data_IF_469696055806
#
_entry.id   IF_469696055806
#
_cell.length_a   1.000
_cell.length_b   1.000
_cell.length_c   1.000
_cell.angle_alpha   90.00
_cell.angle_beta   90.00
_cell.angle_gamma   90.00
#
_symmetry.space_group_name_H-M   'P 1'
#
loop_
_entity.id
_entity.type
_entity.pdbx_description
1 polymer ?
#
# COMPACT_ATOMS: atom_id res chain seq x y z
N UNK A 1 20.02 -32.23 -40.96
CA UNK A 1 19.49 -30.71 -41.11
C UNK A 1 19.21 -29.90 -40.19
N UNK A 2 20.23 -29.65 -39.73
CA UNK A 2 20.27 -28.73 -38.05
C UNK A 2 19.81 -27.38 -38.64
N UNK A 3 18.63 -27.33 -38.38
CA UNK A 3 17.91 -25.81 -38.66
C UNK A 3 18.29 -24.36 -37.47
N UNK A 4 19.82 -23.62 -37.88
CA UNK A 4 20.37 -22.91 -36.55
C UNK A 4 19.56 -21.40 -37.48
N UNK A 5 18.30 -21.32 -37.30
CA UNK A 5 18.04 -19.88 -37.62
C UNK A 5 17.51 -19.11 -36.60
N UNK A 6 17.64 -18.10 -37.00
CA UNK A 6 17.57 -16.73 -35.46
C UNK A 6 16.30 -17.17 -34.73
N UNK A 7 15.53 -18.16 -35.03
CA UNK A 7 14.46 -18.72 -34.38
C UNK A 7 14.24 -19.92 -33.69
N UNK A 8 15.28 -20.31 -33.83
CA UNK A 8 16.25 -21.76 -33.84
C UNK A 8 15.38 -22.06 -32.25
N UNK A 9 15.55 -21.20 -31.19
CA UNK A 9 15.58 -21.38 -29.87
C UNK A 9 14.02 -21.78 -29.05
N UNK A 10 13.35 -22.12 -30.32
CA UNK A 10 11.42 -21.89 -29.77
C UNK A 10 10.91 -21.21 -28.91
N UNK A 11 9.43 -20.95 -28.17
CA UNK A 11 9.38 -20.14 -27.44
C UNK A 11 9.90 -20.05 -26.01
N UNK A 12 10.59 -19.07 -25.63
CA UNK A 12 11.05 -18.62 -24.24
C UNK A 12 10.35 -19.28 -22.84
N UNK A 13 10.07 -19.66 -22.15
CA UNK A 13 8.72 -19.70 -21.12
C UNK A 13 8.87 -18.43 -20.95
N UNK A 14 8.19 -18.05 -19.81
CA UNK A 14 7.56 -17.15 -19.04
C UNK A 14 7.87 -17.20 -17.89
N UNK A 15 8.15 -15.92 -17.37
CA UNK A 15 8.93 -15.63 -16.22
C UNK A 15 7.61 -16.14 -15.15
N UNK A 16 8.26 -17.27 -14.54
CA UNK A 16 7.84 -17.47 -13.33
C UNK A 16 7.88 -17.19 -11.84
N UNK A 17 6.68 -16.52 -10.69
CA UNK A 17 7.33 -16.14 -9.67
C UNK A 17 6.90 -17.60 -8.72
N UNK A 18 8.00 -17.75 -7.60
CA UNK A 18 7.74 -18.40 -6.20
C UNK A 18 6.52 -17.81 -5.52
N UNK A 19 5.57 -18.09 -4.55
CA UNK A 19 5.13 -17.66 -3.62
C UNK A 19 6.19 -17.47 -2.98
N UNK A 20 7.18 -17.21 -2.28
CA UNK A 20 8.56 -16.45 -2.09
C UNK A 20 8.88 -15.17 -2.44
N UNK A 21 8.68 -15.46 -3.93
CA UNK A 21 9.28 -14.28 -4.82
C UNK A 21 8.69 -12.78 -4.58
N UNK A 22 7.05 -13.61 -4.93
CA UNK A 22 6.06 -12.72 -4.69
C UNK A 22 5.80 -11.61 -3.64
N UNK A 23 6.01 -12.51 -2.22
CA UNK A 23 5.95 -11.81 -1.29
C UNK A 23 7.23 -10.59 -1.05
N UNK A 24 8.38 -11.23 -1.49
CA UNK A 24 9.56 -10.45 -1.39
C UNK A 24 9.21 -9.07 -2.06
N UNK A 25 9.13 -9.41 -3.62
CA UNK A 25 8.84 -8.04 -4.60
C UNK A 25 7.46 -7.01 -4.23
N UNK A 26 6.52 -7.74 -3.13
CA UNK A 26 5.61 -6.58 -2.71
C UNK A 26 6.25 -5.78 -1.51
N UNK A 27 7.31 -6.89 -0.79
CA UNK A 27 7.77 -5.95 0.44
C UNK A 27 8.56 -4.97 -0.26
N UNK A 28 9.66 -5.29 -1.21
CA UNK A 28 10.86 -4.57 -1.83
C UNK A 28 10.02 -2.95 -2.47
N UNK A 29 8.65 -3.44 -3.19
CA UNK A 29 7.96 -2.38 -3.96
C UNK A 29 7.23 -1.59 -2.84
N UNK A 30 7.01 -1.87 -1.31
CA UNK A 30 6.10 -1.05 -0.27
C UNK A 30 7.57 -0.48 0.10
N UNK A 31 8.71 -0.65 0.03
CA UNK A 31 9.63 0.13 0.65
C UNK A 31 10.29 1.07 -0.32
N UNK A 32 10.38 0.82 -1.35
CA UNK A 32 10.35 1.53 -2.78
C UNK A 32 9.74 2.90 -2.38
N UNK A 33 8.16 2.70 -2.18
CA UNK A 33 7.16 3.41 -2.01
C UNK A 33 7.73 4.28 -1.10
N UNK A 34 8.02 4.22 0.30
CA UNK A 34 8.27 4.76 1.37
C UNK A 34 9.44 5.40 1.50
N UNK A 35 10.23 4.97 0.87
CA UNK A 35 11.83 5.58 0.69
C UNK A 35 11.48 7.07 -0.54
N UNK A 36 10.50 7.42 -0.92
CA UNK A 36 10.41 8.33 -2.00
C UNK A 36 11.25 7.84 -3.37
N UNK A 37 11.97 6.74 -3.28
CA UNK A 37 12.42 6.53 -4.91
C UNK A 37 11.31 6.10 -5.78
N UNK A 38 10.12 5.71 -5.17
CA UNK A 38 9.00 5.91 -6.01
C UNK A 38 8.89 4.49 -6.77
N UNK A 39 7.33 3.62 -6.58
CA UNK A 39 7.31 2.39 -6.44
C UNK A 39 7.35 2.03 -8.10
N UNK A 40 7.04 2.95 -9.19
CA UNK A 40 7.63 2.81 -10.55
C UNK A 40 8.99 2.62 -11.31
N UNK A 41 9.73 3.69 -10.39
CA UNK A 41 11.17 3.25 -10.72
C UNK A 41 11.59 1.44 -9.83
N UNK A 42 11.39 1.35 -9.24
CA UNK A 42 11.31 -0.26 -8.99
C UNK A 42 10.61 -1.28 -9.71
N UNK A 43 9.46 -0.86 -10.06
CA UNK A 43 8.77 -1.69 -11.10
C UNK A 43 9.41 -2.00 -12.24
N UNK A 44 10.27 -0.79 -13.47
CA UNK A 44 10.54 -0.84 -14.54
C UNK A 44 12.52 -1.48 -14.18
N UNK A 45 13.10 -1.88 -12.98
CA UNK A 45 14.20 -2.12 -12.44
C UNK A 45 13.77 -3.75 -12.56
N UNK A 46 12.85 -4.41 -11.62
CA UNK A 46 12.81 -5.53 -11.97
C UNK A 46 11.58 -6.61 -13.31
N UNK A 47 11.34 -5.61 -14.05
CA UNK A 47 10.60 -6.08 -15.25
C UNK A 47 9.38 -6.61 -14.74
N UNK A 48 8.72 -5.63 -13.85
CA UNK A 48 7.32 -5.87 -13.34
C UNK A 48 6.66 -4.95 -13.71
N UNK A 49 5.21 -5.61 -13.90
CA UNK A 49 3.94 -4.41 -13.91
C UNK A 49 2.84 -4.15 -12.56
N UNK A 50 2.32 -3.20 -12.62
CA UNK A 50 1.39 -2.86 -11.76
C UNK A 50 0.08 -3.69 -11.65
N UNK A 51 -0.26 -4.40 -12.38
CA UNK A 51 -1.34 -5.52 -12.34
C UNK A 51 -0.70 -6.58 -11.87
N UNK A 52 0.85 -7.30 -11.87
CA UNK A 52 1.50 -8.01 -10.51
C UNK A 52 1.49 -7.91 -9.68
N UNK A 53 1.75 -6.62 -8.85
CA UNK A 53 1.31 -6.31 -7.53
C UNK A 53 0.30 -6.24 -6.88
N UNK A 54 -0.67 -5.76 -8.02
CA UNK A 54 -2.25 -5.73 -7.48
C UNK A 54 -2.76 -7.21 -7.50
N UNK A 55 -2.35 -7.87 -8.16
CA UNK A 55 -2.83 -9.28 -8.17
C UNK A 55 -2.04 -10.41 -6.90
N UNK A 56 -0.95 -9.81 -7.16
CA UNK A 56 -0.22 -10.45 -5.89
C UNK A 56 -0.32 -9.92 -4.50
N UNK A 57 -0.93 -8.69 -4.36
CA UNK A 57 -1.45 -8.31 -3.15
C UNK A 57 -2.75 -8.80 -2.34
N UNK A 58 -3.73 -9.16 -3.53
CA UNK A 58 -4.89 -9.66 -3.65
C UNK A 58 -4.60 -11.24 -3.04
N UNK A 59 -3.76 -11.74 -3.74
CA UNK A 59 -3.18 -13.21 -3.21
C UNK A 59 -2.79 -13.44 -1.52
N UNK A 60 -1.93 -12.24 -1.24
CA UNK A 60 -1.66 -12.28 0.02
C UNK A 60 -2.50 -12.28 0.96
N UNK A 61 -3.25 -10.49 0.83
CA UNK A 61 -4.63 -10.78 1.56
C UNK A 61 -5.49 -11.73 1.90
N UNK A 62 -5.52 -12.97 1.24
CA UNK A 62 -6.61 -13.66 1.26
C UNK A 62 -5.43 -14.99 1.36
N UNK A 63 -4.20 -14.53 1.62
CA UNK A 63 -3.40 -15.85 2.76
C UNK A 63 -2.87 -17.30 1.80
N UNK A 64 -3.35 -16.57 0.54
CA UNK A 64 -2.87 -17.73 -0.72
C UNK A 64 -1.39 -18.16 -0.68
N UNK A 65 -0.63 -17.02 -0.17
CA UNK A 65 1.33 -16.76 -0.96
C UNK A 65 1.41 -17.35 0.66
N UNK A 66 1.08 -17.70 1.71
CA UNK A 66 1.48 -17.83 3.30
C UNK A 66 1.56 -19.48 2.99
N UNK A 67 3.18 -19.49 3.42
CA UNK A 67 3.05 -22.14 3.58
C UNK A 67 2.82 -22.22 2.04
N UNK A 68 3.35 -21.88 1.23
CA UNK A 68 3.14 -22.23 -0.32
C UNK A 68 4.80 -22.73 -0.60
N UNK A 69 5.11 -23.79 -1.09
CA UNK A 69 6.54 -24.44 -1.16
C UNK A 69 6.57 -23.64 -2.71
N UNK A 70 8.08 -24.09 -3.28
CA UNK A 70 8.53 -23.32 -4.73
C UNK A 70 7.88 -24.83 -5.67
N UNK A 71 7.08 -24.51 -6.60
CA UNK A 71 6.23 -25.41 -7.56
C UNK A 71 4.91 -25.88 -6.98
N UNK A 72 4.49 -24.91 -6.05
CA UNK A 72 3.27 -25.38 -5.93
C UNK A 72 2.01 -24.57 -5.89
N UNK A 73 0.99 -25.18 -6.80
CA UNK A 73 0.13 -24.55 -7.90
C UNK A 73 -0.94 -23.42 -6.85
N UNK A 74 -0.75 -22.62 -7.43
CA UNK A 74 -1.72 -20.94 -6.95
C UNK A 74 -2.96 -21.71 -7.45
N UNK A 75 -4.05 -22.02 -6.59
CA UNK A 75 -5.31 -21.58 -7.20
C UNK A 75 -5.97 -20.41 -7.29
N UNK A 76 -7.40 -20.93 -7.48
CA UNK A 76 -8.41 -20.11 -6.92
C UNK A 76 -8.55 -20.10 -5.25
N UNK A 77 -8.94 -18.81 -5.14
CA UNK A 77 -8.67 -18.60 -3.32
C UNK A 77 -10.40 -19.20 -3.26
N UNK A 78 -9.89 -20.30 -2.02
CA UNK A 78 -11.61 -20.65 -1.40
C UNK A 78 -12.06 -19.64 -0.56
N UNK A 79 -13.59 -20.37 -0.49
CA UNK A 79 -14.52 -19.25 0.15
C UNK A 79 -13.88 -18.62 1.30
N UNK A 80 -13.43 -19.08 1.82
CA UNK A 80 -12.89 -18.30 3.56
C UNK A 80 -11.60 -17.93 3.19
N UNK A 81 -10.92 -18.23 2.16
CA UNK A 81 -10.01 -17.19 1.96
C UNK A 81 -10.31 -15.86 0.90
N UNK A 82 -11.42 -15.86 0.32
CA UNK A 82 -11.73 -15.04 -0.22
C UNK A 82 -12.57 -13.76 0.92
N UNK A 83 -13.54 -14.22 1.59
CA UNK A 83 -13.85 -13.82 2.71
C UNK A 83 -12.92 -13.09 4.06
N UNK A 84 -11.95 -13.68 4.36
CA UNK A 84 -10.48 -13.06 4.37
C UNK A 84 -9.98 -11.63 3.96
N UNK A 85 -9.85 -12.12 2.79
CA UNK A 85 -9.64 -11.03 2.08
C UNK A 85 -10.45 -9.59 1.63
N UNK A 86 -11.23 -9.93 1.68
CA UNK A 86 -12.97 -9.03 1.58
C UNK A 86 -12.30 -7.71 3.11
N UNK A 87 -12.38 -9.32 4.56
CA UNK A 87 -12.58 -8.73 5.89
C UNK A 87 -11.41 -7.85 5.65
N UNK A 88 -10.20 -8.09 5.35
CA UNK A 88 -9.31 -7.10 5.18
C UNK A 88 -9.11 -5.74 4.52
N UNK A 89 -9.75 -5.80 3.74
CA UNK A 89 -9.67 -4.57 2.79
C UNK A 89 -11.16 -3.94 3.56
N UNK A 90 -12.03 -4.06 4.17
CA UNK A 90 -13.01 -3.26 4.59
C UNK A 90 -12.02 -2.89 6.18
N UNK A 91 -11.23 -3.46 7.15
CA UNK A 91 -10.83 -2.96 7.80
C UNK A 91 -10.20 -2.40 7.69
N UNK A 92 -8.62 -2.32 6.57
CA UNK A 92 -8.11 -0.94 5.77
C UNK A 92 -8.52 0.14 5.48
N UNK A 93 -9.90 -0.19 4.97
CA UNK A 93 -10.67 1.11 4.81
C UNK A 93 -11.57 1.78 5.85
N UNK A 94 -12.01 1.36 6.74
CA UNK A 94 -12.21 1.74 8.08
C UNK A 94 -11.27 2.28 8.76
N UNK A 95 -10.05 1.83 9.21
CA UNK A 95 -9.06 2.26 9.82
C UNK A 95 -8.51 3.92 9.12
N UNK A 96 -8.37 4.13 7.99
CA UNK A 96 -8.21 5.14 7.31
C UNK A 96 -8.99 6.17 7.39
N UNK A 97 -10.57 5.60 7.41
CA UNK A 97 -11.62 6.54 7.65
C UNK A 97 -11.15 6.76 8.90
N UNK A 98 -11.16 6.45 10.04
CA UNK A 98 -10.50 6.99 11.06
C UNK A 98 -9.49 7.65 11.50
N UNK A 99 -8.48 7.39 10.64
CA UNK A 99 -7.04 8.21 11.31
C UNK A 99 -7.33 9.57 10.53
N UNK A 100 -8.06 9.47 9.80
CA UNK A 100 -9.00 10.33 9.08
C UNK A 100 -9.78 11.69 9.89
N UNK A 101 -10.67 11.32 10.40
CA UNK A 101 -11.43 12.04 11.56
C UNK A 101 -10.95 11.93 12.34
N UNK A 102 -9.59 11.33 13.23
CA UNK A 102 -8.72 12.03 14.37
C UNK A 102 -7.95 12.74 14.08
N UNK A 103 -7.90 12.94 12.92
CA UNK A 103 -6.86 14.30 12.38
C UNK A 103 -7.76 15.25 12.32
N UNK A 104 -9.01 15.70 11.69
CA UNK A 104 -9.60 16.28 11.56
C UNK A 104 -10.46 17.04 12.99
N UNK A 105 -10.29 16.43 14.17
CA UNK A 105 -10.94 16.63 15.93
C UNK A 105 -9.60 17.18 15.61
N UNK A 106 -7.95 16.69 15.81
CA UNK A 106 -6.98 17.57 15.98
C UNK A 106 -6.99 18.59 15.67
N UNK A 107 -6.85 19.11 14.54
CA UNK A 107 -7.40 20.35 13.54
C UNK A 107 -8.37 20.95 13.97
N UNK A 108 -9.56 20.51 14.25
CA UNK A 108 -10.58 21.68 15.30
C UNK A 108 -9.92 22.19 16.99
N UNK A 109 -9.46 21.03 17.25
CA UNK A 109 -8.83 21.14 18.88
C UNK A 109 -8.13 22.45 18.61
N UNK A 110 -7.00 22.30 18.01
CA UNK A 110 -6.09 23.50 18.29
C UNK A 110 -6.81 24.68 17.38
N UNK A 111 -7.32 24.66 16.42
CA UNK A 111 -8.69 25.85 16.06
C UNK A 111 -8.80 26.78 17.27
N UNK A 112 -9.45 25.61 18.24
CA UNK A 112 -10.45 26.30 19.44
C UNK A 112 -9.82 26.84 20.14
N UNK A 113 -8.35 25.81 20.54
CA UNK A 113 -7.47 26.48 21.29
C UNK A 113 -6.88 27.79 20.25
N UNK A 114 -6.80 28.13 19.75
CA UNK A 114 -5.87 29.44 18.85
C UNK A 114 -7.26 30.52 19.14
N UNK A 115 -8.43 30.33 19.10
CA UNK A 115 -9.69 31.13 18.97
C UNK A 115 -9.38 31.33 20.57
N UNK A 116 -9.57 30.90 21.66
CA UNK A 116 -9.07 30.71 23.44
C UNK A 116 -8.21 31.44 23.73
N UNK A 117 -6.95 31.86 22.92
CA UNK A 117 -5.35 32.58 23.29
C UNK A 117 -6.08 33.98 22.60
N UNK A 118 -6.69 33.83 21.28
CA UNK A 118 -6.93 35.30 20.51
C UNK A 118 -7.55 36.13 21.69
N UNK A 119 -8.86 35.45 22.08
CA UNK A 119 -10.15 35.88 23.04
C UNK A 119 -9.69 36.50 24.17
N UNK A 120 -8.70 35.88 25.05
CA UNK A 120 -8.44 36.03 26.36
C UNK A 120 -7.14 37.65 26.14
N UNK A 121 -6.39 37.30 24.98
CA UNK A 121 -5.39 38.66 24.46
C UNK A 121 -6.20 39.71 24.35
N UNK A 122 -7.37 39.64 23.58
CA UNK A 122 -8.55 40.87 23.66
C UNK A 122 -8.73 41.30 24.73
N UNK A 123 -9.31 40.57 25.70
CA UNK A 123 -9.84 41.20 27.03
C UNK A 123 -8.53 41.32 27.83
N UNK A 124 -7.23 41.53 27.63
CA UNK A 124 -6.61 41.90 28.54
C UNK A 124 -5.42 43.14 28.28
N UNK A 125 -6.33 43.59 27.31
CA UNK A 125 -5.96 45.03 26.71
C UNK A 125 -6.80 46.24 27.55
N UNK A 126 -5.68 46.85 28.55
CA UNK A 126 -6.23 47.94 28.97
C UNK A 126 -6.79 49.28 28.25
N UNK A 127 -7.98 49.60 28.41
CA UNK A 127 -7.90 50.56 27.76
C UNK A 127 -7.32 52.34 28.21
N UNK A 128 -6.84 52.67 27.83
CA UNK A 128 -5.86 53.87 27.61
C UNK A 128 -6.84 54.87 28.73
N UNK A 129 -6.19 55.17 30.16
CA UNK A 129 -6.98 55.92 30.98
C UNK A 129 -6.16 57.82 30.38
N UNK A 130 -6.84 58.72 29.95
CA UNK A 130 -5.61 60.02 29.43
C UNK A 130 -5.71 60.82 30.20
N UNK A 131 -4.79 61.30 31.20
CA UNK A 131 -5.08 62.25 31.49
C UNK A 131 -4.85 64.01 30.53
#
# INVERSE_FOLDING_TARGET
>A
MSNSGPRAGGPTPRRSFTPAQKLAHLDAYQRACDDGTGGGAYLRAEGLYSSQITEWRKLRDAGILEGKKPGDKIGKPTAEQSEIGRLRRQLEVSERKLARTEAALSIMEKARLLLEDISESAEQQPWYKKP
#
